data_IF_064185560497
#
_entry.id   IF_064185560497
#
_cell.length_a   1.000
_cell.length_b   1.000
_cell.length_c   1.000
_cell.angle_alpha   90.00
_cell.angle_beta   90.00
_cell.angle_gamma   90.00
#
_symmetry.space_group_name_H-M   'P 1'
#
loop_
_entity.id
_entity.type
_entity.pdbx_description
1 polymer ?
#
# COMPACT_ATOMS: atom_id res chain seq x y z
N UNK A 1 6.65 27.37 5.82
CA UNK A 1 7.37 26.55 7.04
C UNK A 1 6.16 26.51 8.01
N UNK A 2 6.30 25.42 8.71
CA UNK A 2 5.10 24.12 7.88
C UNK A 2 4.07 23.96 9.70
N UNK A 3 3.02 23.57 9.39
CA UNK A 3 1.96 23.11 10.24
C UNK A 3 1.50 21.58 9.28
N UNK A 4 1.92 20.65 9.78
CA UNK A 4 1.19 19.86 9.38
C UNK A 4 1.83 18.68 10.24
N UNK A 5 1.00 18.38 11.62
CA UNK A 5 1.39 17.75 12.66
C UNK A 5 0.39 16.34 12.80
N UNK A 6 0.85 15.31 12.29
CA UNK A 6 0.31 13.97 12.27
C UNK A 6 -0.16 13.85 14.05
N UNK A 7 -1.84 13.58 14.34
CA UNK A 7 -2.02 13.26 15.48
C UNK A 7 -1.89 11.84 16.00
N UNK A 8 -0.76 11.28 16.40
CA UNK A 8 -0.76 9.69 16.81
C UNK A 8 -1.47 9.66 17.88
N UNK A 9 -2.82 8.89 18.62
CA UNK A 9 -3.36 8.90 19.62
C UNK A 9 -2.93 7.22 20.40
N UNK A 10 -2.57 7.43 21.16
CA UNK A 10 -2.18 6.25 22.35
C UNK A 10 -3.33 6.35 23.28
N UNK A 11 -3.81 4.85 23.10
CA UNK A 11 -4.56 4.74 24.27
C UNK A 11 -3.99 3.64 25.25
N UNK A 12 -3.44 4.18 26.50
CA UNK A 12 -3.71 3.26 27.68
C UNK A 12 -4.67 4.09 28.76
N UNK A 13 -4.76 3.23 29.90
CA UNK A 13 -4.71 2.09 30.13
C UNK A 13 -6.26 1.61 31.15
N UNK A 14 -6.41 0.47 31.66
CA UNK A 14 -6.47 0.17 33.22
C UNK A 14 -6.69 -0.89 33.60
N UNK A 15 -6.03 -1.24 34.39
CA UNK A 15 -5.89 -2.73 35.30
C UNK A 15 -6.40 -2.27 36.35
N UNK A 16 -7.46 -3.24 36.57
CA UNK A 16 -8.14 -3.43 38.27
C UNK A 16 -7.83 -4.93 38.52
N UNK A 17 -7.17 -5.25 39.92
CA UNK A 17 -6.82 -6.27 40.53
C UNK A 17 -7.53 -6.36 41.76
N UNK A 18 -8.44 -7.71 41.66
CA UNK A 18 -9.04 -8.18 42.74
C UNK A 18 -8.75 -9.93 42.74
N UNK A 19 -8.39 -10.24 43.90
CA UNK A 19 -8.25 -11.75 44.00
C UNK A 19 -9.84 -12.74 44.47
N UNK A 20 -9.12 -13.94 45.12
CA UNK A 20 -9.78 -15.05 44.37
C UNK A 20 -11.37 -15.96 45.28
N UNK A 21 -11.70 -16.76 44.56
CA UNK A 21 -12.62 -18.01 45.00
C UNK A 21 -13.76 -17.39 44.37
N UNK A 22 -14.19 -18.71 44.11
CA UNK A 22 -15.32 -19.72 43.44
C UNK A 22 -16.26 -19.50 43.09
N UNK A 23 -16.43 -20.86 41.91
CA UNK A 23 -17.55 -22.06 41.63
C UNK A 23 -18.19 -21.58 40.27
N UNK A 24 -17.58 -22.96 39.42
CA UNK A 24 -17.89 -23.72 38.25
C UNK A 24 -19.61 -23.06 38.29
N UNK A 25 -19.95 -22.77 36.86
CA UNK A 25 -21.32 -23.21 35.99
C UNK A 25 -21.25 -22.75 34.57
N UNK A 26 -21.16 -24.19 33.83
CA UNK A 26 -20.64 -24.50 32.60
C UNK A 26 -21.63 -24.15 31.70
N UNK A 27 -21.65 -22.78 31.35
CA UNK A 27 -23.41 -22.85 30.26
C UNK A 27 -22.60 -22.52 29.05
N UNK A 28 -23.25 -23.85 27.88
CA UNK A 28 -22.68 -24.40 26.56
C UNK A 28 -23.84 -23.74 25.97
N UNK A 29 -22.92 -22.02 25.54
CA UNK A 29 -23.82 -21.37 24.35
C UNK A 29 -23.12 -21.94 23.12
N UNK A 30 -24.14 -22.71 22.84
CA UNK A 30 -24.20 -22.94 20.78
C UNK A 30 -23.24 -21.95 20.35
N UNK A 31 -22.17 -21.30 19.75
CA UNK A 31 -21.57 -19.99 19.08
C UNK A 31 -21.87 -20.15 17.35
N UNK A 32 -23.26 -19.41 17.65
CA UNK A 32 -24.06 -19.07 16.59
C UNK A 32 -22.83 -17.77 15.80
N UNK A 33 -22.31 -18.55 14.47
CA UNK A 33 -21.73 -17.61 13.77
C UNK A 33 -22.34 -16.48 13.31
N UNK A 34 -22.75 -14.97 14.00
CA UNK A 34 -23.09 -14.02 13.15
C UNK A 34 -22.20 -13.75 12.21
N UNK A 35 -22.77 -13.78 10.98
CA UNK A 35 -21.82 -12.83 9.87
C UNK A 35 -22.55 -11.64 9.75
N UNK A 36 -21.89 -10.69 10.25
CA UNK A 36 -22.52 -9.37 10.31
C UNK A 36 -21.90 -9.24 8.88
N UNK A 37 -23.37 -9.54 7.79
CA UNK A 37 -23.32 -9.02 6.81
C UNK A 37 -23.17 -7.14 7.03
N UNK A 38 -22.57 -6.20 7.25
CA UNK A 38 -22.09 -5.19 7.27
C UNK A 38 -23.15 -4.47 5.78
N UNK A 39 -24.12 -3.68 5.88
CA UNK A 39 -24.82 -3.20 4.64
C UNK A 39 -23.83 -2.54 3.99
N UNK A 40 -23.57 -3.06 2.61
CA UNK A 40 -23.27 -2.18 1.55
C UNK A 40 -23.74 -0.82 1.68
N UNK A 41 -23.67 0.07 1.84
CA UNK A 41 -24.32 1.59 1.61
C UNK A 41 -24.73 1.54 -0.03
N UNK A 42 -25.59 2.11 -0.27
CA UNK A 42 -25.77 2.70 -1.76
C UNK A 42 -25.07 3.64 -2.18
N UNK A 43 -24.29 4.65 -1.86
CA UNK A 43 -23.13 5.49 -1.17
C UNK A 43 -22.08 4.88 -2.19
N UNK A 44 -21.35 3.93 -1.39
CA UNK A 44 -20.15 2.93 -2.12
C UNK A 44 -20.43 2.31 -3.27
N UNK A 45 -21.52 1.83 -3.50
CA UNK A 45 -22.20 1.45 -4.95
C UNK A 45 -21.40 2.67 -6.70
N UNK A 46 -21.79 3.76 -6.27
CA UNK A 46 -21.73 4.87 -6.97
C UNK A 46 -20.00 4.90 -7.16
N UNK A 47 -19.58 4.79 -6.10
CA UNK A 47 -17.99 5.37 -6.32
C UNK A 47 -17.42 4.17 -7.32
N UNK A 48 -17.64 2.89 -6.82
CA UNK A 48 -16.77 1.73 -7.67
C UNK A 48 -17.91 1.11 -9.17
N UNK A 49 -18.44 2.12 -9.66
CA UNK A 49 -19.37 1.94 -11.01
C UNK A 49 -18.25 1.39 -12.34
N UNK A 50 -18.16 0.89 -12.87
CA UNK A 50 -17.83 0.50 -13.95
C UNK A 50 -16.92 1.47 -15.00
N UNK A 51 -17.45 3.06 -15.37
CA UNK A 51 -17.16 3.78 -15.41
C UNK A 51 -16.08 4.43 -14.57
N UNK A 52 -16.22 4.82 -13.27
CA UNK A 52 -15.05 4.94 -12.18
C UNK A 52 -14.01 4.47 -12.31
N UNK A 53 -14.34 3.44 -12.09
CA UNK A 53 -13.11 1.90 -12.95
C UNK A 53 -12.41 2.46 -13.78
N UNK A 54 -12.79 2.75 -15.22
CA UNK A 54 -12.32 2.73 -16.70
C UNK A 54 -11.35 4.64 -16.38
N UNK A 55 -12.06 5.63 -15.81
CA UNK A 55 -11.85 7.00 -15.33
C UNK A 55 -10.14 6.51 -14.54
N UNK A 56 -9.67 6.13 -13.60
CA UNK A 56 -9.02 5.62 -12.97
C UNK A 56 -8.21 5.40 -13.84
N UNK A 57 -8.47 3.60 -14.47
CA UNK A 57 -7.37 3.22 -15.46
C UNK A 57 -6.85 4.23 -16.68
N UNK A 58 -7.74 5.02 -17.01
CA UNK A 58 -7.15 5.73 -18.41
C UNK A 58 -6.28 6.46 -17.38
N UNK A 59 -6.76 7.40 -16.75
CA UNK A 59 -5.51 8.00 -16.01
C UNK A 59 -4.44 7.83 -15.45
N UNK A 60 -4.63 6.65 -15.09
CA UNK A 60 -3.48 5.36 -14.79
C UNK A 60 -2.25 5.24 -16.34
N UNK A 61 -3.11 4.84 -17.41
CA UNK A 61 -2.29 4.54 -18.81
C UNK A 61 -1.75 5.63 -19.27
N UNK A 62 -2.35 7.06 -19.11
CA UNK A 62 -2.25 8.15 -19.72
C UNK A 62 -0.97 8.45 -18.98
N UNK A 63 -1.09 8.72 -17.69
CA UNK A 63 -0.16 9.73 -17.12
C UNK A 63 1.05 9.08 -16.37
N UNK A 64 0.88 7.64 -15.62
CA UNK A 64 1.49 6.83 -15.19
C UNK A 64 2.30 5.75 -15.38
N UNK A 65 1.56 4.92 -16.83
CA UNK A 65 2.27 4.42 -17.48
C UNK A 65 3.45 4.29 -18.23
N UNK A 66 3.73 5.89 -18.85
CA UNK A 66 4.99 5.71 -19.66
C UNK A 66 6.04 5.88 -18.23
N UNK A 67 5.78 5.85 -16.96
CA UNK A 67 7.15 5.78 -16.06
C UNK A 67 7.53 4.60 -15.76
N UNK A 68 6.75 3.67 -16.15
CA UNK A 68 7.40 1.99 -15.88
C UNK A 68 8.83 2.09 -16.68
N UNK A 69 9.14 2.65 -17.54
CA UNK A 69 9.89 2.52 -18.25
C UNK A 69 11.60 3.71 -17.95
N UNK A 70 10.94 4.23 -16.59
CA UNK A 70 12.40 5.34 -16.53
C UNK A 70 13.21 4.45 -15.97
N UNK A 71 14.62 4.38 -16.52
CA UNK A 71 15.41 4.17 -16.02
C UNK A 71 16.14 3.68 -14.84
N UNK A 72 16.06 4.85 -13.68
CA UNK A 72 16.45 4.81 -12.55
C UNK A 72 15.46 4.11 -11.77
N UNK A 73 14.09 4.22 -12.02
CA UNK A 73 13.18 3.00 -11.28
C UNK A 73 13.75 1.60 -11.96
N UNK A 74 13.72 1.30 -12.96
CA UNK A 74 14.33 -0.02 -13.54
C UNK A 74 15.50 -0.31 -12.57
N UNK A 75 16.44 0.49 -12.64
CA UNK A 75 17.57 0.27 -11.97
C UNK A 75 17.49 0.10 -10.57
N UNK A 76 16.91 0.54 -9.68
CA UNK A 76 16.20 0.50 -8.24
C UNK A 76 15.73 -0.51 -8.24
N UNK A 77 15.06 -1.37 -9.12
CA UNK A 77 14.18 -2.08 -8.57
C UNK A 77 15.22 -3.62 -9.16
N UNK A 78 16.29 -3.61 -10.05
CA UNK A 78 17.14 -4.19 -10.39
C UNK A 78 17.76 -4.94 -9.04
N UNK A 79 18.73 -3.63 -8.62
CA UNK A 79 19.53 -3.85 -7.78
C UNK A 79 18.54 -4.31 -6.41
N UNK A 80 17.46 -3.83 -5.68
CA UNK A 80 16.89 -4.52 -4.81
C UNK A 80 16.94 -5.96 -5.21
N UNK A 81 16.17 -6.81 -6.08
CA UNK A 81 16.05 -8.05 -6.95
C UNK A 81 17.14 -8.76 -6.34
N UNK A 82 18.40 -8.39 -7.09
CA UNK A 82 19.56 -8.38 -6.76
C UNK A 82 20.05 -9.17 -5.40
N UNK A 83 19.69 -7.76 -4.51
CA UNK A 83 19.83 -7.77 -2.84
C UNK A 83 19.03 -8.83 -2.25
N UNK A 84 17.57 -8.91 -2.89
CA UNK A 84 16.66 -9.88 -2.18
C UNK A 84 16.53 -11.18 -2.95
N UNK A 85 16.83 -12.11 -4.19
CA UNK A 85 16.80 -12.87 -4.29
C UNK A 85 16.35 -14.32 -3.34
N UNK A 86 17.72 -13.77 -2.39
CA UNK A 86 17.78 -14.98 -1.42
C UNK A 86 16.92 -15.02 -0.01
N UNK A 87 16.32 -14.06 0.38
CA UNK A 87 14.99 -14.07 1.15
C UNK A 87 14.36 -15.19 1.43
N UNK A 88 14.43 -15.57 1.93
CA UNK A 88 12.91 -16.42 2.59
C UNK A 88 11.64 -15.78 3.10
N UNK A 89 10.67 -16.25 3.30
CA UNK A 89 9.52 -15.97 3.96
C UNK A 89 10.02 -15.58 5.08
N UNK A 90 10.53 -16.20 6.31
CA UNK A 90 11.27 -15.44 7.23
C UNK A 90 11.80 -14.51 7.26
N UNK A 91 12.93 -14.29 6.66
CA UNK A 91 13.24 -13.23 6.12
C UNK A 91 12.53 -12.11 5.76
N UNK A 92 11.72 -12.17 4.87
CA UNK A 92 10.55 -10.70 4.44
C UNK A 92 10.18 -10.75 5.48
N UNK A 93 9.20 -11.29 6.42
CA UNK A 93 8.13 -10.93 7.75
C UNK A 93 9.46 -10.59 8.55
N UNK A 94 10.61 -10.11 8.79
CA UNK A 94 11.26 -10.45 9.79
C UNK A 94 11.58 -8.81 9.47
N UNK A 95 12.02 -8.49 7.52
CA UNK A 95 12.01 -6.91 7.50
C UNK A 95 10.42 -6.08 7.67
N UNK A 96 9.70 -6.78 7.44
CA UNK A 96 8.62 -6.23 7.17
C UNK A 96 7.79 -5.68 9.26
N UNK A 97 8.75 -6.41 9.99
CA UNK A 97 8.70 -6.32 11.28
C UNK A 97 9.01 -5.06 12.01
N UNK A 98 10.69 -5.26 11.24
CA UNK A 98 11.46 -3.85 11.53
C UNK A 98 10.88 -2.79 10.67
N UNK A 99 10.22 -2.62 9.69
CA UNK A 99 9.89 -1.16 9.22
C UNK A 99 8.59 -0.76 10.17
N UNK A 100 7.59 -1.96 10.39
CA UNK A 100 6.55 -1.45 11.06
C UNK A 100 6.76 -0.88 12.78
N UNK A 101 7.90 -1.57 12.84
CA UNK A 101 9.09 -1.20 14.45
C UNK A 101 9.79 0.56 14.23
N UNK A 102 9.61 0.82 13.00
CA UNK A 102 10.84 2.11 12.75
C UNK A 102 9.51 3.17 12.05
N UNK A 103 8.63 3.11 11.70
CA UNK A 103 7.16 3.90 11.13
C UNK A 103 7.12 4.95 11.99
N UNK A 104 7.16 6.28 11.81
CA UNK A 104 6.93 7.35 12.69
C UNK A 104 7.65 7.46 13.94
N UNK A 105 8.69 6.68 14.12
CA UNK A 105 9.90 6.70 15.32
C UNK A 105 10.85 7.70 14.50
N UNK A 106 11.89 8.65 15.47
CA UNK A 106 12.73 9.79 15.18
C UNK A 106 14.15 8.58 14.63
N UNK A 107 14.09 7.56 14.99
CA UNK A 107 15.26 6.49 14.37
C UNK A 107 14.73 5.32 13.39
N UNK A 108 14.28 5.90 11.89
CA UNK A 108 14.03 5.29 11.23
C UNK A 108 14.96 4.63 9.89
N UNK A 109 15.71 4.00 10.17
CA UNK A 109 16.93 4.13 8.66
C UNK A 109 16.57 3.20 7.39
N UNK A 110 15.70 1.86 8.09
CA UNK A 110 14.84 1.30 6.33
C UNK A 110 13.82 2.07 5.91
N UNK A 111 13.25 2.66 7.03
CA UNK A 111 12.40 4.05 6.15
C UNK A 111 12.74 5.15 5.27
N UNK A 112 14.16 5.80 6.37
CA UNK A 112 14.47 6.58 5.31
C UNK A 112 15.13 6.42 4.04
N UNK A 113 15.70 4.71 4.37
CA UNK A 113 16.25 4.65 2.60
C UNK A 113 15.24 3.98 1.92
N UNK A 114 13.86 3.91 1.90
CA UNK A 114 13.05 3.59 1.24
C UNK A 114 12.22 4.95 0.68
N UNK A 115 12.11 5.92 1.72
CA UNK A 115 11.29 7.44 1.09
C UNK A 115 12.36 8.54 0.46
N UNK A 116 13.69 8.27 0.78
CA UNK A 116 14.75 9.22 0.46
C UNK A 116 15.59 8.64 -0.42
N UNK A 117 15.15 8.35 -1.53
CA UNK A 117 16.19 8.06 -2.99
C UNK A 117 15.98 8.96 -3.83
N UNK A 118 16.45 8.21 -4.71
CA UNK A 118 16.01 9.45 -6.18
C UNK A 118 14.94 9.27 -7.11
N UNK A 119 14.44 7.52 -6.81
CA UNK A 119 13.31 7.39 -7.24
C UNK A 119 11.84 7.60 -6.22
N UNK A 120 11.91 7.88 -5.22
CA UNK A 120 11.12 8.86 -4.48
C UNK A 120 11.20 10.18 -4.35
N UNK A 121 12.45 10.74 -4.62
CA UNK A 121 12.02 12.14 -5.31
C UNK A 121 11.50 12.49 -6.42
N UNK A 122 11.70 11.44 -7.62
CA UNK A 122 10.49 11.23 -8.92
C UNK A 122 9.47 11.67 -7.94
N UNK A 123 8.64 10.56 -7.60
CA UNK A 123 7.54 10.24 -6.84
C UNK A 123 6.78 11.32 -6.46
N UNK A 124 7.63 12.38 -5.67
CA UNK A 124 7.45 13.06 -5.06
C UNK A 124 7.43 14.31 -5.73
N UNK A 125 8.10 14.79 -6.53
CA UNK A 125 7.74 15.51 -8.18
C UNK A 125 6.41 15.40 -8.49
N UNK A 126 6.70 13.95 -9.24
CA UNK A 126 5.21 13.78 -9.73
C UNK A 126 4.31 13.95 -9.47
N UNK A 127 4.32 13.73 -7.84
CA UNK A 127 3.01 13.83 -6.85
C UNK A 127 2.68 15.58 -7.40
N UNK A 128 3.80 16.36 -7.26
CA UNK A 128 3.19 17.47 -7.19
C UNK A 128 3.14 18.06 -8.47
N UNK A 129 3.30 17.89 -9.84
CA UNK A 129 3.24 17.64 -11.05
C UNK A 129 1.82 17.32 -11.47
N UNK A 130 1.05 16.34 -10.40
CA UNK A 130 -0.23 16.39 -11.01
C UNK A 130 -1.21 16.84 -10.29
N UNK A 131 -1.17 18.16 -9.56
CA UNK A 131 -1.92 18.97 -9.08
C UNK A 131 -2.94 18.52 -8.04
N UNK A 132 -2.28 17.50 -7.07
CA UNK A 132 -3.00 16.83 -6.19
C UNK A 132 -3.98 15.72 -6.26
N UNK A 133 -3.77 15.00 -7.65
CA UNK A 133 -4.96 13.73 -8.07
C UNK A 133 -3.55 12.27 -6.91
N UNK A 134 -2.65 12.47 -7.26
CA UNK A 134 -1.46 11.17 -6.71
C UNK A 134 -1.78 11.67 -5.39
N UNK A 135 -2.01 10.93 -4.27
CA UNK A 135 -1.97 10.84 -2.58
C UNK A 135 -0.37 10.50 -2.63
N UNK A 136 0.05 9.24 -3.02
CA UNK A 136 0.67 7.38 -3.16
C UNK A 136 1.24 7.24 -4.12
N UNK A 137 2.60 7.10 -4.23
CA UNK A 137 3.59 6.42 -5.51
C UNK A 137 4.31 5.79 -4.28
N UNK A 138 4.61 4.23 -4.91
CA UNK A 138 5.33 3.06 -4.54
C UNK A 138 5.59 2.35 -5.36
N UNK A 139 6.99 1.53 -4.93
CA UNK A 139 7.35 0.15 -5.95
C UNK A 139 7.81 -0.52 -5.32
N UNK A 140 7.37 -2.29 -6.09
CA UNK A 140 7.28 -3.42 -5.15
C UNK A 140 8.90 -3.88 -6.16
N UNK A 141 9.39 -5.12 -5.09
CA UNK A 141 10.66 -5.56 -5.88
C UNK A 141 9.91 -6.91 -6.32
N UNK A 142 10.51 -8.15 -6.56
CA UNK A 142 9.38 -9.33 -7.00
C UNK A 142 9.50 -10.37 -5.91
N UNK A 143 9.92 -9.86 -4.59
CA UNK A 143 9.24 -10.37 -3.09
C UNK A 143 8.34 -9.59 -2.82
N UNK A 144 7.85 -8.56 -3.63
CA UNK A 144 6.73 -7.53 -3.24
C UNK A 144 6.94 -6.96 -1.84
N UNK A 145 8.84 -6.33 -1.76
CA UNK A 145 9.08 -5.76 -0.59
C UNK A 145 9.61 -4.04 -1.57
N UNK A 146 9.36 -2.95 -0.77
CA UNK A 146 9.36 -1.43 -1.41
C UNK A 146 10.04 -1.25 -1.43
N UNK A 147 10.87 -1.00 -2.46
CA UNK A 147 12.07 -0.48 -3.05
C UNK A 147 12.41 0.89 -2.96
N UNK A 148 11.09 1.59 -3.42
CA UNK A 148 10.93 3.56 -3.19
C UNK A 148 9.43 3.66 -3.15
N UNK A 149 8.91 4.88 -2.15
CA UNK A 149 8.03 5.38 -2.05
C UNK A 149 7.87 6.80 -1.57
N UNK A 150 6.72 7.65 -1.78
CA UNK A 150 6.89 8.75 -1.88
C UNK A 150 6.49 8.90 -0.23
N UNK A 151 5.98 8.20 0.53
CA UNK A 151 5.64 7.92 1.90
C UNK A 151 6.05 7.06 2.59
N UNK A 152 6.04 6.47 3.74
CA UNK A 152 5.98 5.32 4.33
C UNK A 152 4.25 4.77 4.27
N UNK A 153 4.56 3.55 3.65
CA UNK A 153 4.22 2.48 3.65
C UNK A 153 3.45 1.84 5.02
N UNK A 154 2.36 1.23 5.48
CA UNK A 154 2.43 0.76 6.84
C UNK A 154 2.74 -0.76 6.93
N UNK A 155 3.59 -1.42 6.20
CA UNK A 155 3.80 -2.30 6.15
C UNK A 155 5.24 -2.13 5.01
N UNK A 156 5.91 -3.25 4.90
CA UNK A 156 7.40 -3.10 3.70
C UNK A 156 7.16 -3.85 2.75
N UNK A 157 6.07 -5.21 3.26
CA UNK A 157 6.17 -6.28 2.45
C UNK A 157 5.01 -5.62 1.96
N UNK A 158 4.43 -6.09 0.33
CA UNK A 158 2.62 -5.88 0.02
C UNK A 158 3.17 -7.35 -1.12
N UNK A 159 3.73 -8.30 -1.08
CA UNK A 159 3.54 -9.18 -1.70
C UNK A 159 2.36 -10.47 -1.42
N UNK A 160 1.54 -10.07 -0.12
CA UNK A 160 0.34 -10.80 0.37
C UNK A 160 -0.69 -9.90 -0.43
N UNK A 161 -0.42 -9.03 -0.64
CA UNK A 161 -1.45 -7.50 -0.60
C UNK A 161 -2.17 -8.24 -2.07
N UNK A 162 -3.45 -7.88 -2.58
CA UNK A 162 -4.42 -7.65 -3.92
C UNK A 162 -3.75 -7.08 -5.12
N UNK A 163 -2.64 -5.69 -4.97
CA UNK A 163 -1.82 -4.94 -5.55
C UNK A 163 -0.81 -5.89 -5.95
N UNK A 164 0.13 -6.55 -5.66
CA UNK A 164 0.78 -7.88 -5.88
C UNK A 164 0.76 -9.21 -6.83
N UNK A 165 -0.77 -9.44 -6.12
CA UNK A 165 -1.29 -10.88 -6.45
C UNK A 165 -1.96 -10.91 -8.01
N UNK A 166 -2.27 -9.36 -8.03
CA UNK A 166 -2.89 -9.07 -9.39
C UNK A 166 -2.08 -8.58 -10.38
N UNK A 167 -1.03 -8.39 -10.05
CA UNK A 167 -0.66 -7.71 -11.31
C UNK A 167 0.79 -8.74 -11.20
N UNK A 168 1.83 -8.54 -10.71
CA UNK A 168 3.31 -9.26 -10.78
C UNK A 168 3.20 -10.62 -11.20
N UNK A 169 2.20 -11.01 -10.18
CA UNK A 169 2.19 -12.65 -10.08
C UNK A 169 1.28 -13.20 -11.26
N UNK A 170 0.55 -12.21 -12.10
CA UNK A 170 -0.74 -12.37 -12.84
C UNK A 170 0.19 -12.43 -14.48
N UNK A 171 1.78 -11.37 -14.68
CA UNK A 171 2.75 -11.43 -15.15
C UNK A 171 2.77 -9.90 -16.55
N UNK A 172 3.02 -9.82 -17.13
CA UNK A 172 3.17 -9.05 -18.06
C UNK A 172 1.95 -7.99 -18.39
N UNK A 173 1.90 -6.82 -18.52
CA UNK A 173 1.18 -5.74 -19.09
C UNK A 173 -0.11 -6.05 -17.95
N UNK A 174 -0.56 -6.53 -16.72
CA UNK A 174 -1.30 -6.72 -16.00
C UNK A 174 -1.37 -5.20 -15.07
N UNK A 175 -2.91 -5.09 -14.93
CA UNK A 175 -3.39 -3.41 -14.17
C UNK A 175 -4.19 -4.34 -13.45
N UNK A 176 -4.16 -3.80 -12.16
CA UNK A 176 -5.38 -3.99 -11.22
C UNK A 176 -5.75 -2.35 -10.67
N UNK A 177 -7.47 -2.05 -11.12
CA UNK A 177 -8.26 -0.84 -10.64
C UNK A 177 -8.51 -1.72 -9.29
N UNK A 178 -8.33 -1.14 -7.86
CA UNK A 178 -8.49 -1.48 -6.40
C UNK A 178 -9.50 -0.64 -6.06
N UNK A 179 -10.81 -1.21 -5.59
CA UNK A 179 -11.62 -0.18 -4.52
C UNK A 179 -11.36 1.12 -4.11
N UNK A 180 -12.85 1.93 -5.35
CA UNK A 180 -12.39 3.41 -4.31
C UNK A 180 -13.23 2.97 -2.84
N UNK A 181 -11.99 3.24 -2.12
CA UNK A 181 -12.49 3.28 -0.25
C UNK A 181 -12.47 5.15 -0.01
N UNK A 182 -13.40 5.15 0.82
CA UNK A 182 -13.72 6.71 1.47
C UNK A 182 -12.89 6.41 2.94
N UNK A 183 -11.61 7.67 2.81
CA UNK A 183 -10.59 7.54 4.16
C UNK A 183 -11.19 8.28 5.01
N UNK A 184 -12.12 8.37 5.88
CA UNK A 184 -13.00 9.43 7.16
C UNK A 184 -11.73 10.04 7.98
N UNK A 185 -10.62 9.45 7.70
CA UNK A 185 -9.69 10.33 8.81
C UNK A 185 -8.89 11.55 7.71
N UNK A 186 -8.78 11.83 6.56
CA UNK A 186 -8.42 12.28 5.03
C UNK A 186 -9.78 13.31 4.68
N UNK A 187 -11.05 12.41 4.88
CA UNK A 187 -12.25 13.03 4.47
C UNK A 187 -11.95 12.42 2.59
N UNK A 188 -11.21 11.82 2.24
CA UNK A 188 -11.38 11.76 0.26
C UNK A 188 -11.29 10.43 0.29
N UNK A 189 -12.28 10.02 -0.60
CA UNK A 189 -12.37 8.57 -1.68
C UNK A 189 -11.08 8.66 -2.28
N UNK A 190 -10.06 7.00 -2.07
CA UNK A 190 -8.94 7.23 -2.87
C UNK A 190 -9.12 5.33 -3.69
N UNK A 191 -8.52 5.13 -4.60
CA UNK A 191 -8.37 4.20 -5.19
C UNK A 191 -6.42 3.84 -5.31
N UNK A 192 -6.53 2.50 -5.08
CA UNK A 192 -4.99 2.47 -5.75
C UNK A 192 -4.74 1.75 -6.94
N UNK A 193 -4.28 2.29 -8.07
CA UNK A 193 -4.19 1.69 -9.32
C UNK A 193 -2.26 1.11 -9.15
N UNK A 194 -2.27 -0.19 -9.66
CA UNK A 194 -1.25 -1.02 -9.69
C UNK A 194 -0.99 -1.88 -10.46
N UNK A 195 0.36 -1.99 -11.30
CA UNK A 195 1.00 -2.89 -12.55
C UNK A 195 2.16 -3.24 -12.39
N UNK A 196 2.16 -4.27 -13.05
CA UNK A 196 3.21 -5.19 -13.71
C UNK A 196 4.70 -4.45 -14.12
N UNK A 197 5.87 -3.98 -13.55
CA UNK A 197 6.90 -3.28 -14.21
C UNK A 197 7.81 -4.73 -14.68
N UNK A 198 7.52 -4.20 -16.32
CA UNK A 198 8.29 -5.44 -17.09
C UNK A 198 9.67 -4.35 -17.38
N UNK A 199 10.47 -5.64 -17.51
CA UNK A 199 12.13 -4.88 -17.79
C UNK A 199 12.20 -4.80 -19.58
N UNK A 200 12.37 -4.47 -19.87
CA UNK A 200 12.31 -4.06 -21.51
C UNK A 200 13.76 -4.75 -21.89
N UNK A 201 14.50 -4.92 -21.68
CA UNK A 201 15.21 -5.47 -22.00
C UNK A 201 15.21 -7.38 -22.25
N UNK A 202 14.49 -7.64 -20.88
CA UNK A 202 14.31 -9.13 -20.92
C UNK A 202 13.08 -9.30 -21.21
N UNK A 203 12.07 -8.23 -21.47
CA UNK A 203 10.69 -9.00 -21.27
C UNK A 203 10.29 -9.84 -20.17
N UNK A 204 11.15 -9.42 -18.45
CA UNK A 204 10.74 -10.31 -17.74
C UNK A 204 9.89 -9.86 -16.89
N UNK A 205 8.71 -9.82 -16.07
CA UNK A 205 7.91 -8.95 -14.98
C UNK A 205 9.45 -8.92 -14.09
N UNK A 206 9.97 -7.48 -13.47
CA UNK A 206 10.63 -7.59 -12.03
C UNK A 206 9.86 -7.01 -11.09
N UNK A 207 8.76 -6.50 -10.84
CA UNK A 207 8.28 -5.97 -9.72
C UNK A 207 6.97 -4.92 -10.24
N UNK A 208 6.50 -4.52 -9.41
CA UNK A 208 5.15 -4.12 -9.15
C UNK A 208 5.16 -2.34 -9.03
N UNK A 209 4.42 -1.29 -9.57
CA UNK A 209 3.89 -0.10 -9.08
C UNK A 209 2.50 -0.47 -8.36
N UNK A 210 2.47 0.78 -7.83
CA UNK A 210 1.09 0.98 -7.06
C UNK A 210 0.86 2.82 -7.14
N UNK A 211 0.03 3.06 -7.20
CA UNK A 211 -0.52 4.65 -7.11
C UNK A 211 -1.66 4.94 -6.53
N UNK A 212 -1.26 5.53 -5.60
CA UNK A 212 -2.85 5.91 -4.80
C UNK A 212 -3.53 6.83 -5.51
N UNK A 213 -4.34 7.47 -5.81
CA UNK A 213 -5.57 8.39 -7.04
C UNK A 213 -6.76 8.77 -6.10
N UNK A 214 -6.67 10.12 -5.66
CA UNK A 214 -7.53 10.64 -5.31
C UNK A 214 -9.09 10.88 -6.05
N UNK A 215 -10.09 10.22 -5.64
CA UNK A 215 -10.99 9.91 -6.75
C UNK A 215 -11.85 11.13 -6.86
N UNK A 216 -12.36 11.84 -5.86
CA UNK A 216 -12.70 13.17 -5.78
C UNK A 216 -12.21 14.25 -6.75
N UNK A 217 -10.86 13.83 -6.42
CA UNK A 217 -10.64 15.45 -7.55
C UNK A 217 -10.59 15.06 -9.13
N UNK A 218 -10.36 13.15 -9.45
CA UNK A 218 -10.15 12.76 -10.47
C UNK A 218 -11.52 13.14 -11.47
N UNK A 219 -12.54 13.01 -10.44
CA UNK A 219 -14.07 12.51 -11.22
C UNK A 219 -15.00 13.48 -10.48
#
# INVERSE_FOLDING_TARGET
MPLFRFLALILAAARTKTGPHALATACACLGMTLFSAAPVSAASVGLNSPEAKLALQAYFEQTILPWLSEPTLLGAIRDQNETTAGLSEADVLQLDKTWRAQVGTEDQPMVDQVIHNNVADFFIHSIADNGGIIAEIFIMDAKGLNVAASLPTSDYWQGDEAKFQQTFLVGLDAIHVGDIEFDASTGVSQSQISATITDPATGEPIGAITVGVIADILM
#
